data_IF_785466555945
#
_entry.id   IF_785466555945
#
_cell.length_a   1.000
_cell.length_b   1.000
_cell.length_c   1.000
_cell.angle_alpha   90.00
_cell.angle_beta   90.00
_cell.angle_gamma   90.00
#
_symmetry.space_group_name_H-M   'P 1'
#
loop_
_entity.id
_entity.type
_entity.pdbx_description
1 polymer ?
#
# COMPACT_ATOMS: atom_id res chain seq x y z
N UNK A 1 31.63 18.67 15.18
CA UNK A 1 30.05 18.43 15.83
C UNK A 1 28.77 18.92 14.96
N UNK A 2 28.93 19.91 14.87
CA UNK A 2 28.12 20.29 13.63
C UNK A 2 27.27 19.25 12.31
N UNK A 3 28.11 19.01 11.84
CA UNK A 3 28.40 17.83 10.85
C UNK A 3 27.75 16.42 11.25
N UNK A 4 28.50 15.96 12.62
CA UNK A 4 27.93 14.56 12.61
C UNK A 4 26.23 14.28 13.24
N UNK A 5 26.23 15.36 13.91
CA UNK A 5 24.89 15.79 14.54
C UNK A 5 23.67 16.09 12.98
N UNK A 6 23.63 16.62 11.87
CA UNK A 6 23.14 16.26 10.92
C UNK A 6 22.93 15.23 10.13
N UNK A 7 23.87 14.05 10.58
CA UNK A 7 24.17 13.14 9.02
C UNK A 7 23.46 11.92 10.05
N UNK A 8 23.36 12.04 11.32
CA UNK A 8 22.51 10.92 12.77
C UNK A 8 21.03 11.35 11.90
N UNK A 9 20.51 13.01 11.81
CA UNK A 9 19.40 12.81 11.75
C UNK A 9 18.81 12.59 10.48
N UNK A 10 19.60 12.75 9.35
CA UNK A 10 18.92 11.91 7.91
C UNK A 10 19.61 10.74 7.97
N UNK A 11 19.93 10.22 8.79
CA UNK A 11 20.14 8.44 8.97
C UNK A 11 18.97 7.92 9.90
N UNK A 12 18.47 8.79 10.27
CA UNK A 12 16.94 8.57 11.20
C UNK A 12 16.03 8.80 10.46
N UNK A 13 15.94 9.77 9.34
CA UNK A 13 14.58 9.84 8.72
C UNK A 13 14.34 8.72 7.52
N UNK A 14 15.33 8.60 6.92
CA UNK A 14 15.64 7.71 6.07
C UNK A 14 15.53 6.30 6.56
N UNK A 15 15.85 5.78 7.56
CA UNK A 15 14.88 4.73 8.30
C UNK A 15 14.06 4.45 8.63
N UNK A 16 13.12 6.05 9.39
CA UNK A 16 11.52 5.94 9.21
C UNK A 16 10.83 6.03 8.46
N UNK A 17 11.53 6.23 7.13
CA UNK A 17 10.62 6.08 5.58
C UNK A 17 10.52 4.92 5.18
N UNK A 18 12.09 4.22 5.04
CA UNK A 18 11.59 2.84 4.81
C UNK A 18 11.21 1.72 5.46
N UNK A 19 10.64 1.55 7.03
CA UNK A 19 9.94 1.52 7.75
C UNK A 19 8.62 2.01 7.31
N UNK A 20 7.85 3.14 7.55
CA UNK A 20 6.93 3.58 7.15
C UNK A 20 6.16 3.05 5.59
N UNK A 21 7.07 3.18 4.65
CA UNK A 21 6.80 2.11 3.42
C UNK A 21 6.41 0.80 3.57
N UNK A 22 7.62 0.15 3.76
CA UNK A 22 7.46 -1.01 4.43
C UNK A 22 5.74 -1.42 4.66
N UNK A 23 5.69 -1.02 6.15
CA UNK A 23 4.33 -0.99 6.46
C UNK A 23 3.30 -0.84 6.05
N UNK A 24 3.31 0.37 5.11
CA UNK A 24 1.92 1.05 4.32
C UNK A 24 2.02 -0.72 3.39
N UNK A 25 2.99 -1.04 2.65
CA UNK A 25 2.65 -2.31 1.23
C UNK A 25 2.26 -2.81 2.07
N UNK A 26 2.75 -3.69 3.45
CA UNK A 26 1.89 -4.70 3.85
C UNK A 26 0.71 -4.54 4.18
N UNK A 27 0.07 -3.28 4.50
CA UNK A 27 -1.32 -2.82 5.16
C UNK A 27 -2.34 -2.99 3.28
N UNK A 28 -1.46 -2.41 2.40
CA UNK A 28 -1.96 -2.51 1.11
C UNK A 28 -2.08 -4.13 0.56
N UNK A 29 -1.49 -5.01 0.51
CA UNK A 29 -1.02 -6.42 0.39
C UNK A 29 -2.24 -7.05 0.90
N UNK A 30 -2.30 -6.91 2.70
CA UNK A 30 -3.49 -7.65 3.16
C UNK A 30 -4.78 -7.07 2.99
N UNK A 31 -5.08 -6.09 2.55
CA UNK A 31 -6.22 -5.31 2.31
C UNK A 31 -7.16 -5.54 0.92
N UNK A 32 -6.20 -5.45 -0.09
CA UNK A 32 -6.01 -6.62 -1.89
C UNK A 32 -6.34 -7.59 -1.64
N UNK A 33 -5.35 -8.44 -0.80
CA UNK A 33 -5.51 -9.88 -0.80
C UNK A 33 -7.04 -10.29 -0.25
N UNK A 34 -7.48 -9.85 0.80
CA UNK A 34 -8.98 -10.09 1.28
C UNK A 34 -9.86 -9.81 0.53
N UNK A 35 -9.54 -8.56 -0.25
CA UNK A 35 -10.89 -8.09 -1.23
C UNK A 35 -10.70 -9.23 -2.47
N UNK A 36 -9.87 -9.20 -3.11
CA UNK A 36 -9.49 -10.44 -3.91
C UNK A 36 -10.23 -11.77 -3.48
N UNK A 37 -10.05 -12.59 -2.33
CA UNK A 37 -10.41 -13.72 -2.01
C UNK A 37 -11.86 -13.48 -1.97
N UNK A 38 -12.42 -12.85 -1.29
CA UNK A 38 -13.42 -12.52 -1.62
C UNK A 38 -14.54 -12.56 -2.34
N UNK A 39 -14.22 -11.91 -3.29
CA UNK A 39 -14.65 -11.54 -4.97
C UNK A 39 -14.41 -13.37 -5.63
N UNK A 40 -13.22 -14.21 -5.34
CA UNK A 40 -13.35 -15.24 -5.64
C UNK A 40 -14.24 -16.07 -5.30
N UNK A 41 -14.59 -16.02 -4.27
CA UNK A 41 -15.65 -17.32 -3.20
C UNK A 41 -17.00 -16.59 -3.80
N UNK A 42 -17.28 -15.18 -4.14
CA UNK A 42 -18.27 -14.86 -4.60
C UNK A 42 -19.17 -14.97 -5.98
N UNK A 43 -17.60 -14.86 -7.26
CA UNK A 43 -17.44 -15.53 -8.12
C UNK A 43 -17.65 -17.14 -8.49
N UNK A 44 -17.32 -18.05 -7.40
CA UNK A 44 -17.25 -19.57 -7.50
C UNK A 44 -18.96 -19.88 -6.78
N UNK A 45 -19.57 -18.82 -6.15
CA UNK A 45 -21.41 -18.47 -6.39
C UNK A 45 -22.09 -18.53 -6.74
N UNK A 46 -21.88 -17.46 -8.06
CA UNK A 46 -22.55 -17.00 -8.54
C UNK A 46 -21.60 -16.78 -9.93
N UNK A 47 -21.06 -17.44 -10.66
CA UNK A 47 -20.21 -17.23 -12.15
C UNK A 47 -20.98 -15.92 -12.79
N UNK A 48 -22.27 -16.60 -12.97
CA UNK A 48 -23.29 -15.05 -14.12
C UNK A 48 -22.62 -13.73 -13.57
N UNK A 49 -22.25 -13.76 -12.47
CA UNK A 49 -21.95 -12.07 -11.92
C UNK A 49 -20.61 -11.46 -12.13
N UNK A 50 -19.58 -12.55 -12.48
CA UNK A 50 -18.25 -12.35 -12.22
C UNK A 50 -17.79 -11.60 -12.84
N UNK A 51 -18.19 -10.58 -13.92
CA UNK A 51 -17.98 -9.37 -14.76
C UNK A 51 -18.36 -8.37 -13.59
N UNK A 52 -19.00 -8.03 -12.72
CA UNK A 52 -19.41 -6.84 -12.09
C UNK A 52 -18.84 -7.19 -10.98
N UNK A 53 -18.69 -8.47 -9.98
CA UNK A 53 -17.77 -8.72 -9.07
C UNK A 53 -16.30 -8.51 -9.58
N UNK A 54 -15.94 -8.80 -10.36
CA UNK A 54 -14.52 -8.27 -10.96
C UNK A 54 -14.05 -6.37 -10.96
N UNK A 55 -15.15 -6.15 -11.47
CA UNK A 55 -14.98 -4.46 -11.68
C UNK A 55 -15.03 -3.78 -10.39
N UNK A 56 -16.01 -4.08 -9.64
CA UNK A 56 -15.89 -3.49 -8.10
C UNK A 56 -14.87 -4.27 -7.06
N UNK A 57 -14.28 -5.13 -7.65
CA UNK A 57 -12.68 -6.07 -6.83
C UNK A 57 -11.70 -4.97 -7.17
N UNK A 58 -11.92 -4.23 -8.45
CA UNK A 58 -10.71 -3.65 -8.84
C UNK A 58 -11.02 -2.22 -8.66
N UNK A 59 -11.71 -2.00 -8.37
CA UNK A 59 -12.27 -0.63 -7.40
C UNK A 59 -12.10 -0.13 -6.70
N UNK A 60 -12.18 -1.29 -5.75
CA UNK A 60 -11.78 -0.89 -4.06
C UNK A 60 -10.31 -1.41 -4.01
N UNK A 61 -9.89 -2.36 -4.31
CA UNK A 61 -8.47 -2.32 -4.60
C UNK A 61 -7.63 -1.11 -5.21
N UNK A 62 -8.02 -0.48 -6.24
CA UNK A 62 -7.13 0.43 -6.84
C UNK A 62 -7.41 1.90 -5.21
N UNK A 63 -8.74 2.15 -4.80
CA UNK A 63 -8.46 3.00 -3.60
C UNK A 63 -7.90 2.57 -2.61
N UNK A 64 -7.44 1.14 -1.64
CA UNK A 64 -6.39 0.59 -1.31
C UNK A 64 -5.10 0.94 -2.29
N UNK A 65 -4.56 1.18 -3.31
CA UNK A 65 -3.35 1.41 -3.76
C UNK A 65 -3.19 2.61 -4.20
N UNK A 66 -4.24 3.32 -4.12
CA UNK A 66 -4.27 4.71 -3.93
C UNK A 66 -3.89 5.34 -2.48
N UNK A 67 -4.17 4.90 -1.75
CA UNK A 67 -3.56 5.15 -0.22
C UNK A 67 -2.22 4.82 -0.18
N UNK A 68 -1.78 3.67 -0.42
CA UNK A 68 -0.51 2.96 -0.13
C UNK A 68 0.38 3.42 -0.97
N UNK A 69 0.37 3.73 -2.40
CA UNK A 69 1.32 4.70 -3.38
C UNK A 69 1.48 5.94 -2.55
N UNK A 70 0.65 6.71 -2.31
CA UNK A 70 0.80 8.41 -1.31
C UNK A 70 1.59 7.99 -0.54
N UNK A 71 1.56 6.83 0.79
CA UNK A 71 2.47 6.75 1.80
C UNK A 71 3.97 6.45 1.10
N UNK A 72 3.73 5.60 0.29
CA UNK A 72 5.39 5.22 -0.61
C UNK A 72 5.64 6.79 -1.26
N UNK A 73 5.09 7.27 -1.94
CA UNK A 73 5.37 8.76 -2.59
C UNK A 73 5.81 9.50 -1.54
N UNK A 74 5.36 10.15 -0.13
CA UNK A 74 5.83 10.62 0.27
C UNK A 74 7.04 10.01 1.15
N UNK A 75 7.24 9.12 1.21
CA UNK A 75 8.39 8.30 1.82
C UNK A 75 9.74 8.54 0.73
N UNK A 76 9.89 8.22 -0.67
CA UNK A 76 10.39 8.05 -1.83
C UNK A 76 11.03 9.68 -1.65
N UNK A 77 9.64 10.68 -1.65
CA UNK A 77 9.97 12.49 -2.12
C UNK A 77 10.43 13.37 -0.99
N UNK A 78 9.92 12.91 -0.23
CA UNK A 78 10.06 13.67 0.81
C UNK A 78 11.35 13.94 1.97
N UNK A 79 11.83 12.29 1.28
CA UNK A 79 13.62 12.06 1.61
C UNK A 79 14.25 12.23 0.48
N UNK A 80 14.83 12.93 0.81
CA UNK A 80 16.05 13.28 -0.57
C UNK A 80 17.54 13.41 0.29
#
# INVERSE_FOLDING_TARGET
MMISTLLAATGLAQLGCGLGAGIATIGAGLGIGKIGGSAMDAIARQPEASSKIMTNMILTSAFVEGCALFAIAACAFIIK
#
